data_IF_295955821323
#
_entry.id   IF_295955821323
#
_cell.length_a   1.000
_cell.length_b   1.000
_cell.length_c   1.000
_cell.angle_alpha   90.00
_cell.angle_beta   90.00
_cell.angle_gamma   90.00
#
_symmetry.space_group_name_H-M   'P 1'
#
loop_
_entity.id
_entity.type
_entity.pdbx_description
1 polymer ?
#
# COMPACT_ATOMS: atom_id res chain seq x y z
N UNK A 1 -15.97 -12.70 -15.84
CA UNK A 1 -16.83 -12.33 -14.66
C UNK A 1 -16.06 -14.03 -13.73
N UNK A 2 -15.63 -12.96 -12.75
CA UNK A 2 -14.70 -14.27 -11.76
C UNK A 2 -15.41 -15.31 -11.21
N UNK A 3 -15.28 -16.44 -11.64
CA UNK A 3 -15.72 -17.54 -10.81
C UNK A 3 -15.02 -17.38 -9.01
N UNK A 4 -15.60 -17.72 -8.01
CA UNK A 4 -15.46 -17.79 -6.52
C UNK A 4 -14.10 -18.72 -6.40
N UNK A 5 -14.46 -19.96 -6.93
CA UNK A 5 -13.15 -21.00 -7.15
C UNK A 5 -11.68 -20.12 -7.90
N UNK A 6 -11.76 -19.02 -8.48
CA UNK A 6 -10.31 -18.74 -8.97
C UNK A 6 -10.03 -17.90 -7.47
N UNK A 7 -10.17 -17.58 -6.63
CA UNK A 7 -10.13 -16.84 -5.57
C UNK A 7 -8.46 -17.70 -4.73
N UNK A 8 -8.99 -18.83 -4.62
CA UNK A 8 -7.87 -19.86 -4.22
C UNK A 8 -6.70 -20.21 -5.32
N UNK A 9 -6.77 -19.92 -6.04
CA UNK A 9 -5.83 -20.75 -7.76
C UNK A 9 -4.61 -19.25 -7.53
N UNK A 10 -3.44 -19.55 -7.85
CA UNK A 10 -2.61 -19.04 -8.41
C UNK A 10 -2.93 -17.63 -9.20
N UNK A 11 -2.53 -16.83 -8.81
CA UNK A 11 -2.62 -15.42 -9.59
C UNK A 11 -2.16 -15.73 -11.06
N UNK A 12 -0.92 -15.59 -11.38
CA UNK A 12 -0.75 -16.33 -12.23
C UNK A 12 -1.13 -16.90 -13.31
N UNK A 13 -1.54 -18.25 -12.89
CA UNK A 13 -2.28 -18.99 -13.42
C UNK A 13 -3.72 -18.19 -14.04
N UNK A 14 -4.34 -17.27 -13.39
CA UNK A 14 -5.86 -16.75 -13.33
C UNK A 14 -5.13 -15.81 -14.26
N UNK A 15 -4.18 -14.78 -14.35
CA UNK A 15 -3.83 -13.87 -15.55
C UNK A 15 -3.23 -14.58 -16.78
N UNK A 16 -2.75 -15.65 -16.35
CA UNK A 16 -2.32 -16.43 -18.06
C UNK A 16 -3.77 -17.22 -18.79
N UNK A 17 -4.82 -17.51 -17.95
CA UNK A 17 -5.97 -17.86 -18.46
C UNK A 17 -6.99 -16.53 -19.34
N UNK A 18 -6.63 -15.57 -18.15
CA UNK A 18 -7.82 -13.91 -18.90
C UNK A 18 -6.76 -12.92 -19.01
N UNK A 19 -6.12 -13.43 -20.21
CA UNK A 19 -4.61 -12.03 -20.81
C UNK A 19 -5.47 -11.41 -21.13
N UNK A 20 -4.57 -10.09 -21.14
CA UNK A 20 -5.46 -9.03 -21.47
C UNK A 20 -6.35 -8.42 -20.64
N UNK A 21 -6.72 -9.17 -19.04
CA UNK A 21 -7.54 -8.18 -18.27
C UNK A 21 -6.93 -7.81 -17.37
N UNK A 22 -7.33 -7.12 -16.45
CA UNK A 22 -6.27 -6.75 -15.29
C UNK A 22 -6.89 -7.42 -13.85
N UNK A 23 -6.08 -8.11 -13.15
CA UNK A 23 -6.82 -9.06 -12.44
C UNK A 23 -7.70 -8.10 -10.94
N UNK A 24 -7.15 -6.41 -11.09
CA UNK A 24 -7.92 -5.93 -10.42
C UNK A 24 -9.32 -5.53 -10.77
N UNK A 25 -9.63 -5.71 -11.59
CA UNK A 25 -10.84 -5.73 -12.58
C UNK A 25 -11.75 -6.93 -12.89
N UNK A 26 -10.94 -7.99 -12.85
CA UNK A 26 -11.56 -9.39 -13.07
C UNK A 26 -11.80 -9.87 -11.54
N UNK A 27 -11.09 -9.16 -10.03
CA UNK A 27 -11.57 -9.76 -9.12
C UNK A 27 -12.52 -8.52 -8.35
N UNK A 28 -12.49 -7.05 -8.88
CA UNK A 28 -13.06 -5.77 -8.73
C UNK A 28 -14.44 -6.29 -7.88
N UNK A 29 -14.92 -7.01 -8.36
CA UNK A 29 -16.77 -6.96 -7.89
C UNK A 29 -16.61 -7.82 -6.84
N UNK A 30 -15.37 -8.78 -6.56
CA UNK A 30 -15.41 -9.38 -5.07
C UNK A 30 -15.59 -8.70 -3.63
N UNK A 31 -14.45 -8.23 -3.68
CA UNK A 31 -14.01 -7.21 -2.23
C UNK A 31 -13.92 -5.31 -2.90
N UNK A 32 -14.45 -5.28 -1.15
CA UNK A 32 -13.98 -3.55 -1.42
C UNK A 32 -12.72 -3.00 -1.21
N UNK A 33 -11.50 -4.21 -0.85
CA UNK A 33 -9.74 -3.72 -0.92
C UNK A 33 -9.40 -4.13 -2.20
N UNK A 34 -10.52 -4.29 -3.05
CA UNK A 34 -10.00 -5.08 -4.71
C UNK A 34 -11.08 -4.14 -5.51
N UNK A 35 -11.55 -2.64 -4.86
CA UNK A 35 -13.00 -2.46 -5.39
C UNK A 35 -12.51 -1.48 -6.62
N UNK A 36 -13.64 -1.62 -7.69
CA UNK A 36 -13.26 -1.04 -9.17
C UNK A 36 -13.32 0.93 -8.87
N UNK A 37 -14.06 1.77 -7.87
CA UNK A 37 -13.64 3.07 -7.47
C UNK A 37 -12.16 3.63 -8.10
N UNK A 38 -11.00 2.69 -7.97
CA UNK A 38 -9.62 3.21 -8.19
C UNK A 38 -9.22 3.06 -9.84
N UNK A 39 -9.79 2.57 -10.37
CA UNK A 39 -9.73 2.43 -11.68
C UNK A 39 -10.38 3.78 -12.32
N UNK A 40 -11.12 4.38 -12.10
CA UNK A 40 -12.18 5.24 -12.51
C UNK A 40 -10.94 6.81 -12.20
N UNK A 41 -10.27 6.52 -10.96
CA UNK A 41 -9.48 7.60 -10.63
C UNK A 41 -8.05 7.33 -11.52
N UNK A 42 -7.52 6.17 -12.17
CA UNK A 42 -6.50 5.93 -12.35
C UNK A 42 -6.30 7.15 -13.99
N UNK A 43 -7.60 6.64 -14.62
CA UNK A 43 -8.04 7.58 -15.99
C UNK A 43 -8.52 9.01 -15.01
N UNK A 44 -8.56 9.42 -13.70
CA UNK A 44 -8.64 10.91 -13.76
C UNK A 44 -7.28 11.64 -14.44
N UNK A 45 -7.07 13.16 -14.41
CA UNK A 45 -6.12 13.96 -14.27
C UNK A 45 -5.75 13.39 -13.04
N UNK A 46 -4.11 13.47 -13.20
CA UNK A 46 -3.12 13.95 -12.08
C UNK A 46 -3.78 14.83 -10.91
N UNK A 47 -4.17 15.91 -11.24
CA UNK A 47 -4.60 16.44 -10.22
C UNK A 47 -5.48 16.49 -9.64
N UNK A 48 -6.40 16.10 -9.98
CA UNK A 48 -7.92 15.13 -9.41
C UNK A 48 -7.32 13.98 -8.46
N UNK A 49 -6.35 13.07 -9.24
CA UNK A 49 -6.11 12.13 -7.87
C UNK A 49 -5.65 12.34 -6.66
N UNK A 50 -4.68 13.58 -7.20
CA UNK A 50 -3.48 14.21 -5.65
C UNK A 50 -4.69 15.12 -4.96
N UNK A 51 -5.83 15.95 -5.31
CA UNK A 51 -7.00 16.40 -4.56
C UNK A 51 -7.78 15.46 -3.89
N UNK A 52 -7.99 14.35 -4.56
CA UNK A 52 -8.68 13.06 -3.90
C UNK A 52 -7.29 12.57 -2.61
N UNK A 53 -6.68 12.04 -2.54
CA UNK A 53 -5.53 11.54 -1.97
C UNK A 53 -4.99 12.84 -0.62
N UNK A 54 -5.31 14.08 -0.98
CA UNK A 54 -4.38 14.96 -0.21
C UNK A 54 -6.27 15.55 0.51
N UNK A 55 -7.33 14.83 0.27
CA UNK A 55 -8.40 15.43 0.88
C UNK A 55 -8.34 14.15 2.21
N UNK A 56 -8.47 13.24 1.59
CA UNK A 56 -7.82 11.58 2.95
C UNK A 56 -6.86 12.43 3.78
N UNK A 57 -6.11 12.89 3.28
CA UNK A 57 -4.43 13.32 4.19
C UNK A 57 -4.92 14.41 4.99
N UNK A 58 -5.88 15.37 4.86
CA UNK A 58 -6.09 16.62 4.78
C UNK A 58 -7.09 16.58 6.85
N UNK A 59 -7.40 15.36 6.64
CA UNK A 59 -8.30 15.17 8.36
C UNK A 59 -7.48 14.70 9.47
N UNK A 60 -6.23 14.92 8.95
CA UNK A 60 -4.83 14.43 10.43
C UNK A 60 -4.64 15.90 11.07
N UNK A 61 -5.24 16.08 12.21
CA UNK A 61 -4.82 17.19 13.12
C UNK A 61 -3.59 16.97 14.22
N UNK A 62 -2.65 17.57 14.39
CA UNK A 62 -1.30 17.04 14.87
C UNK A 62 -1.09 17.23 16.26
N UNK A 63 -2.81 17.46 16.80
CA UNK A 63 -2.50 17.44 18.80
C UNK A 63 -3.27 15.88 18.65
N UNK A 64 -3.86 14.90 17.67
CA UNK A 64 -3.79 13.79 18.40
C UNK A 64 -3.41 12.43 18.73
N UNK A 65 -3.63 11.97 19.54
CA UNK A 65 -2.96 10.71 20.07
C UNK A 65 -1.44 10.28 19.33
N UNK A 66 -0.78 10.00 19.88
CA UNK A 66 0.48 9.23 18.73
C UNK A 66 0.83 7.80 19.33
N UNK A 67 1.00 7.12 18.32
CA UNK A 67 1.39 5.61 18.09
C UNK A 67 2.64 5.52 17.88
N UNK A 68 3.26 4.55 18.54
CA UNK A 68 4.54 4.38 18.24
C UNK A 68 4.44 2.62 17.61
N UNK A 69 4.34 2.48 16.19
CA UNK A 69 4.51 1.11 15.28
C UNK A 69 5.83 0.20 15.49
N UNK A 70 5.98 -1.15 15.35
CA UNK A 70 7.17 -1.83 15.69
C UNK A 70 7.30 -3.25 15.15
N UNK A 71 8.24 -3.41 14.53
CA UNK A 71 8.21 -4.38 13.42
C UNK A 71 9.17 -5.06 13.57
N UNK A 72 9.75 -6.09 12.89
CA UNK A 72 11.34 -6.96 12.58
C UNK A 72 12.03 -6.16 11.84
N UNK A 73 11.67 -5.19 11.21
CA UNK A 73 12.39 -3.59 10.07
C UNK A 73 12.47 -2.61 10.72
N UNK A 74 12.17 -2.12 11.88
CA UNK A 74 11.93 -0.67 12.17
C UNK A 74 10.88 -0.78 13.16
N UNK A 75 11.05 0.93 13.28
CA UNK A 75 9.49 1.56 14.11
C UNK A 75 9.44 3.08 13.56
N UNK A 76 7.97 3.28 13.83
CA UNK A 76 7.90 4.39 13.34
C UNK A 76 7.21 5.01 14.46
N UNK A 77 6.92 6.46 14.63
CA UNK A 77 5.56 7.12 15.58
C UNK A 77 5.13 8.19 14.34
N UNK A 78 3.79 7.87 14.87
CA UNK A 78 2.33 8.77 13.67
C UNK A 78 1.11 9.40 14.98
N UNK A 79 0.71 10.04 14.49
CA UNK A 79 -0.89 10.27 15.10
C UNK A 79 -2.09 9.45 14.37
N UNK A 80 -2.78 9.43 15.52
CA UNK A 80 -3.66 8.22 14.94
C UNK A 80 -4.76 9.00 14.95
N UNK A 81 -5.37 9.08 13.59
CA UNK A 81 -6.61 10.03 13.79
C UNK A 81 -7.54 9.16 12.75
N UNK A 82 -6.98 8.17 12.53
CA UNK A 82 -8.19 7.05 11.70
C UNK A 82 -7.43 5.44 11.95
N UNK A 83 -8.53 4.96 11.68
CA UNK A 83 -8.13 3.00 11.61
C UNK A 83 -6.73 2.79 10.39
N UNK A 84 -6.74 4.08 9.46
CA UNK A 84 -5.63 3.45 8.36
C UNK A 84 -4.29 3.59 8.53
N UNK A 85 -4.19 4.56 10.06
CA UNK A 85 -3.00 4.85 10.38
C UNK A 85 -1.80 3.60 10.41
N UNK A 86 -2.44 2.02 10.40
CA UNK A 86 -1.53 0.87 10.32
C UNK A 86 -1.20 0.96 8.85
N UNK A 87 -2.18 1.29 7.76
CA UNK A 87 -0.85 1.45 6.47
C UNK A 87 0.36 2.72 6.84
N UNK A 88 1.08 2.99 7.66
CA UNK A 88 2.05 3.90 7.72
C UNK A 88 3.23 3.02 7.85
N UNK A 89 3.29 2.09 8.69
CA UNK A 89 4.30 0.99 9.01
C UNK A 89 4.64 0.44 6.86
N UNK A 90 3.28 -0.03 6.45
CA UNK A 90 3.78 -0.42 5.20
C UNK A 90 3.93 -0.12 4.52
N UNK A 91 3.54 1.59 3.90
CA UNK A 91 3.69 2.67 3.34
C UNK A 91 5.72 2.98 3.29
N UNK A 92 6.28 3.36 4.66
CA UNK A 92 7.28 3.09 5.69
C UNK A 92 8.44 2.37 5.09
N UNK A 93 8.34 0.61 5.34
CA UNK A 93 8.54 -0.22 5.12
C UNK A 93 8.74 -0.43 3.37
N UNK A 94 8.24 -0.10 2.28
CA UNK A 94 8.25 -0.06 1.12
C UNK A 94 8.88 0.96 0.63
N UNK A 95 9.31 2.20 1.53
CA UNK A 95 9.68 3.58 0.75
C UNK A 95 8.92 4.20 0.35
N UNK A 96 7.93 4.04 0.14
CA UNK A 96 6.79 5.16 -0.88
C UNK A 96 6.26 6.10 0.05
N UNK A 97 6.52 6.46 1.48
CA UNK A 97 6.29 8.13 1.88
C UNK A 97 7.18 9.14 1.39
N UNK A 98 6.07 10.27 1.16
CA UNK A 98 7.17 11.36 0.75
C UNK A 98 8.46 11.98 1.70
N UNK A 99 10.03 11.72 1.24
CA UNK A 99 11.15 11.94 1.81
C UNK A 99 11.39 10.70 2.11
N UNK A 100 11.25 9.75 1.23
CA UNK A 100 12.01 8.31 1.67
C UNK A 100 12.51 8.35 0.24
N UNK A 101 13.48 7.13 0.08
CA UNK A 101 14.20 6.79 -1.49
C UNK A 101 13.63 7.15 -2.83
N UNK A 102 12.07 6.70 -2.68
CA UNK A 102 11.50 6.54 -3.85
C UNK A 102 11.10 7.88 -4.43
N UNK A 103 10.63 9.08 -3.15
CA UNK A 103 10.08 10.37 -3.09
C UNK A 103 11.62 11.36 -3.58
N UNK A 104 13.02 10.68 -3.05
CA UNK A 104 13.77 11.49 -3.37
C UNK A 104 14.24 11.53 -4.62
N UNK A 105 13.50 10.66 -5.55
CA UNK A 105 13.84 11.14 -6.79
C UNK A 105 13.12 12.90 -7.09
N UNK A 106 13.52 13.84 -7.47
CA UNK A 106 12.68 15.21 -7.58
C UNK A 106 11.77 15.15 -8.75
N UNK A 107 11.81 14.01 -9.73
CA UNK A 107 10.48 13.86 -11.01
C UNK A 107 9.63 13.03 -10.00
N UNK A 108 9.22 12.38 -8.99
CA UNK A 108 8.39 11.68 -8.51
C UNK A 108 7.11 11.70 -8.84
N UNK A 109 6.78 12.98 -8.49
CA UNK A 109 5.01 13.88 -8.87
C UNK A 109 4.89 13.90 -10.86
N UNK A 110 6.05 13.99 -11.06
CA UNK A 110 6.06 14.28 -12.41
C UNK A 110 5.92 12.92 -13.18
N UNK A 111 6.47 11.45 -12.49
CA UNK A 111 6.42 10.74 -13.08
C UNK A 111 4.88 9.54 -12.64
N UNK A 112 4.63 10.16 -11.67
CA UNK A 112 2.96 10.01 -11.42
C UNK A 112 1.64 10.40 -12.46
N UNK A 113 2.26 11.80 -12.93
CA UNK A 113 1.51 12.57 -13.80
C UNK A 113 1.69 11.80 -15.38
N UNK A 114 2.87 11.26 -15.53
CA UNK A 114 2.36 10.19 -16.71
C UNK A 114 2.31 9.40 -16.98
N UNK A 115 1.08 8.35 -17.20
CA UNK A 115 0.51 6.92 -17.38
C UNK A 115 1.72 6.20 -17.59
N UNK A 116 2.56 6.21 -18.29
CA UNK A 116 3.40 5.19 -19.18
C UNK A 116 4.64 5.24 -18.34
N UNK A 117 4.82 6.30 -17.60
CA UNK A 117 6.26 6.23 -16.88
C UNK A 117 5.82 5.59 -15.60
N UNK A 118 4.49 5.85 -14.75
CA UNK A 118 4.00 5.70 -13.42
C UNK A 118 3.83 3.88 -13.79
N UNK A 119 3.49 3.40 -15.15
CA UNK A 119 3.09 2.00 -14.85
C UNK A 119 4.79 1.56 -14.91
N UNK A 120 5.26 1.76 -15.52
CA UNK A 120 7.00 1.25 -15.63
C UNK A 120 7.66 1.42 -14.18
N UNK A 121 7.30 2.55 -13.50
CA UNK A 121 7.52 2.63 -12.13
C UNK A 121 7.33 1.74 -11.34
N UNK A 122 5.75 1.24 -11.24
CA UNK A 122 5.31 0.13 -10.81
C UNK A 122 5.51 -1.32 -10.95
N UNK A 123 6.13 -1.92 -12.46
CA UNK A 123 6.46 -2.68 -12.73
C UNK A 123 8.32 -2.76 -12.47
N UNK A 124 9.10 -1.77 -12.25
CA UNK A 124 10.33 -1.81 -11.74
C UNK A 124 10.17 -2.22 -9.81
N UNK A 125 9.05 -1.46 -9.14
CA UNK A 125 9.21 -2.06 -8.00
C UNK A 125 8.78 -3.57 -7.63
N UNK A 126 7.65 -3.54 -8.54
CA UNK A 126 7.08 -5.52 -8.35
C UNK A 126 8.51 -6.29 -8.62
N UNK A 127 9.37 -5.91 -9.79
CA UNK A 127 10.49 -6.73 -9.90
C UNK A 127 11.56 -6.64 -9.02
N UNK A 128 11.90 -5.50 -8.39
CA UNK A 128 12.56 -5.95 -6.94
C UNK A 128 12.19 -6.61 -5.78
N UNK A 129 10.88 -6.18 -5.41
CA UNK A 129 10.21 -6.95 -4.29
C UNK A 129 10.47 -8.48 -5.09
N UNK A 130 10.25 -8.70 -6.17
CA UNK A 130 10.63 -10.28 -7.15
C UNK A 130 11.39 -11.21 -6.68
N UNK A 131 12.71 -9.93 -6.83
CA UNK A 131 14.07 -10.25 -6.90
C UNK A 131 14.44 -10.44 -5.59
N UNK A 132 14.32 -9.73 -4.67
CA UNK A 132 14.45 -10.01 -3.11
C UNK A 132 13.85 -10.71 -2.67
N UNK A 133 12.33 -11.05 -2.53
CA UNK A 133 11.91 -11.82 -1.47
C UNK A 133 11.71 -13.53 -1.87
N UNK A 134 11.72 -13.52 -3.34
CA UNK A 134 11.32 -14.96 -4.25
C UNK A 134 10.34 -15.72 -3.63
N UNK A 135 9.37 -15.32 -3.35
CA UNK A 135 7.94 -15.25 -2.92
C UNK A 135 7.62 -16.60 -4.03
N UNK A 136 6.52 -17.71 -3.50
CA UNK A 136 6.35 -19.18 -3.92
C UNK A 136 5.27 -18.41 -4.96
N UNK A 137 4.93 -18.32 -5.88
CA UNK A 137 4.18 -17.49 -6.87
C UNK A 137 2.66 -18.57 -6.94
N UNK A 138 2.98 -19.67 -6.52
CA UNK A 138 1.79 -20.68 -6.37
C UNK A 138 1.37 -20.90 -5.25
N UNK A 139 1.22 -19.91 -3.99
CA UNK A 139 0.90 -19.41 -2.66
C UNK A 139 0.52 -17.84 -2.88
N UNK A 140 0.79 -17.47 -4.49
CA UNK A 140 -0.10 -15.90 -4.59
C UNK A 140 -1.35 -16.35 -4.49
N UNK A 141 -1.74 -16.21 -4.35
CA UNK A 141 -3.82 -16.62 -4.65
C UNK A 141 -4.35 -15.39 -4.01
N UNK A 142 -5.46 -14.65 -4.27
CA UNK A 142 -6.37 -13.42 -3.99
C UNK A 142 -7.28 -13.77 -2.59
N UNK A 143 -7.25 -15.30 -2.17
CA UNK A 143 -7.82 -15.30 -1.02
C UNK A 143 -6.47 -15.04 0.24
N UNK A 144 -5.72 -15.95 -0.12
CA UNK A 144 -4.13 -15.49 0.61
C UNK A 144 -3.82 -14.58 0.75
N UNK A 145 -3.81 -13.34 -0.14
CA UNK A 145 -3.75 -11.73 -0.14
C UNK A 145 -4.43 -11.37 1.02
N UNK A 146 -5.65 -11.46 0.67
CA UNK A 146 -6.54 -10.74 1.83
C UNK A 146 -6.36 -11.58 2.94
N UNK A 147 -6.18 -12.87 3.11
CA UNK A 147 -6.30 -13.62 4.74
C UNK A 147 -4.75 -12.74 5.31
N UNK A 148 -3.94 -13.03 4.63
CA UNK A 148 -2.63 -12.41 5.08
C UNK A 148 -2.44 -10.57 5.25
N UNK A 149 -3.15 -10.09 4.54
CA UNK A 149 -3.02 -8.44 4.91
C UNK A 149 -4.34 -8.15 5.56
N UNK A 150 -4.77 -9.02 5.79
CA UNK A 150 -5.98 -8.97 7.55
C UNK A 150 -4.94 -9.78 8.67
N UNK A 151 -4.52 -10.71 8.86
CA UNK A 151 -3.72 -10.91 9.65
C UNK A 151 -2.72 -9.98 9.78
N UNK A 152 -1.73 -9.76 9.08
CA UNK A 152 -1.12 -8.29 9.37
C UNK A 152 -1.22 -7.10 9.76
N UNK A 153 -2.62 -6.82 9.48
CA UNK A 153 -3.38 -5.84 10.33
C UNK A 153 -3.77 -5.84 11.57
N UNK A 154 -4.20 -7.02 11.98
CA UNK A 154 -4.76 -7.54 13.11
C UNK A 154 -3.44 -7.36 14.30
N UNK A 155 -2.60 -8.33 13.64
CA UNK A 155 -1.26 -8.20 14.47
C UNK A 155 -0.35 -6.54 14.34
N UNK A 156 -0.54 -5.94 13.54
CA UNK A 156 -0.18 -4.30 13.79
C UNK A 156 -1.27 -3.18 14.19
N UNK A 157 -2.71 -3.81 13.83
CA UNK A 157 -3.58 -2.43 14.24
C UNK A 157 -4.71 -3.32 15.69
N UNK A 158 -3.40 -3.14 16.73
CA UNK A 158 -4.74 -2.69 18.01
C UNK A 158 -4.70 -1.61 17.93
N UNK A 159 -4.75 -0.82 17.11
CA UNK A 159 -4.87 1.35 17.13
C UNK A 159 -5.74 1.31 16.89
N UNK A 160 -7.23 0.65 16.35
CA UNK A 160 -8.57 0.76 16.83
C UNK A 160 -9.07 0.76 17.85
N UNK A 161 -8.36 -0.71 18.67
CA UNK A 161 -8.25 -0.46 20.09
C UNK A 161 -7.58 -0.32 20.48
N UNK A 162 -7.42 1.15 21.52
CA UNK A 162 -6.77 2.01 22.33
C UNK A 162 -6.28 1.67 23.68
N UNK A 163 -5.95 0.58 23.46
CA UNK A 163 -5.88 -0.48 24.82
C UNK A 163 -3.91 -0.96 24.27
N UNK A 164 -3.18 -1.06 25.30
CA UNK A 164 -1.45 -1.70 25.20
C UNK A 164 -1.75 -3.11 24.43
N UNK A 165 -0.62 -3.29 23.28
CA UNK A 165 -1.06 -4.47 22.38
C UNK A 165 -0.19 -5.48 23.45
N UNK A 166 -0.82 -6.67 23.75
CA UNK A 166 0.09 -7.56 24.07
C UNK A 166 0.94 -8.03 22.95
N UNK A 167 2.10 -8.77 24.02
CA UNK A 167 3.07 -9.27 22.82
C UNK A 167 2.43 -10.60 22.00
N UNK A 168 2.22 -10.21 21.18
CA UNK A 168 1.54 -11.25 19.83
C UNK A 168 3.06 -11.37 18.68
N UNK A 169 3.12 -12.27 17.93
CA UNK A 169 3.90 -12.60 17.00
C UNK A 169 4.38 -10.90 15.65
N UNK A 170 5.54 -10.48 16.33
CA UNK A 170 5.46 -9.30 15.47
C UNK A 170 5.06 -9.28 14.13
N UNK A 171 4.72 -8.27 13.56
CA UNK A 171 4.92 -8.27 12.06
C UNK A 171 6.24 -8.15 11.55
N UNK A 172 6.65 -8.81 9.55
CA UNK A 172 7.49 -8.32 9.62
C UNK A 172 8.00 -7.90 8.58
N UNK A 173 8.49 -7.44 7.89
CA UNK A 173 9.56 -6.66 6.71
C UNK A 173 8.37 -7.73 5.48
N UNK A 174 8.94 -9.01 5.55
CA UNK A 174 8.55 -9.91 4.65
C UNK A 174 6.74 -9.87 4.86
N UNK A 175 6.15 -9.74 5.79
CA UNK A 175 4.84 -9.51 5.59
C UNK A 175 4.28 -8.23 4.60
N UNK A 176 4.79 -7.03 4.96
CA UNK A 176 4.70 -5.99 3.90
C UNK A 176 4.83 -6.35 2.48
N UNK A 177 6.21 -6.91 2.34
CA UNK A 177 6.56 -7.04 1.18
C UNK A 177 6.05 -7.57 0.25
N UNK A 178 5.48 -9.33 1.11
CA UNK A 178 4.15 -9.97 0.38
C UNK A 178 3.19 -9.38 0.12
N UNK A 179 2.63 -8.62 0.58
CA UNK A 179 1.28 -7.84 0.78
C UNK A 179 1.30 -6.48 -0.35
N UNK A 180 2.29 -6.01 -1.08
CA UNK A 180 2.70 -5.80 -1.84
C UNK A 180 2.89 -6.72 -2.76
N UNK A 181 3.83 -7.91 -2.79
CA UNK A 181 3.64 -8.13 -4.10
C UNK A 181 2.27 -8.86 -4.54
N UNK A 182 1.11 -8.90 -3.70
CA UNK A 182 0.16 -9.80 -4.14
C UNK A 182 -0.42 -8.79 -5.03
N UNK A 183 -0.31 -7.16 -4.44
CA UNK A 183 -0.53 -6.13 -5.71
C UNK A 183 0.23 -5.84 -6.63
N UNK A 184 1.07 -6.44 -6.73
CA UNK A 184 1.56 -6.62 -8.41
C UNK A 184 0.83 -7.22 -9.62
N UNK A 185 0.54 -8.89 -8.65
CA UNK A 185 -0.19 -9.68 -10.22
C UNK A 185 -1.64 -8.95 -10.03
N UNK A 186 -2.10 -8.14 -8.75
CA UNK A 186 -3.34 -7.06 -9.67
C UNK A 186 -3.21 -6.30 -10.12
N UNK A 187 -1.86 -6.01 -11.00
CA UNK A 187 -1.48 -4.21 -11.19
C UNK A 187 -2.54 -3.20 -10.66
N UNK A 188 -2.04 -3.67 -9.16
CA UNK A 188 -2.08 -2.06 -8.22
C UNK A 188 -1.63 -1.62 -7.93
N UNK A 189 -0.35 -1.50 -8.09
CA UNK A 189 1.04 -1.44 -6.83
C UNK A 189 1.12 0.07 -7.14
N UNK A 190 1.00 0.40 -8.49
CA UNK A 190 1.17 2.11 -8.82
C UNK A 190 0.09 2.95 -8.05
N UNK A 191 -1.00 2.37 -7.66
CA UNK A 191 -2.20 3.18 -6.42
C UNK A 191 -1.58 2.99 -5.33
N UNK A 192 -0.85 1.81 -4.38
CA UNK A 192 -0.90 1.69 -3.23
C UNK A 192 0.91 2.76 -3.05
N UNK A 193 1.73 2.60 -4.09
CA UNK A 193 3.00 3.85 -4.55
C UNK A 193 1.98 5.26 -4.12
N UNK A 194 1.23 5.53 -5.21
CA UNK A 194 0.71 7.16 -4.98
C UNK A 194 0.02 7.47 -3.76
N UNK A 195 -0.43 6.29 -2.90
CA UNK A 195 -1.71 6.87 -1.96
C UNK A 195 -0.68 6.50 -0.74
N UNK A 196 0.08 5.87 -0.39
CA UNK A 196 1.55 6.27 0.03
C UNK A 196 2.25 7.14 0.23
N UNK A 197 2.61 7.75 -0.89
CA UNK A 197 2.79 9.31 -1.34
C UNK A 197 2.62 10.78 -0.64
N UNK A 198 1.01 10.26 -1.24
CA UNK A 198 -0.10 11.41 -0.44
C UNK A 198 -0.01 11.61 0.97
N UNK A 199 -0.47 10.32 1.31
CA UNK A 199 -0.76 9.74 2.55
C UNK A 199 -0.11 10.58 4.02
N UNK A 200 1.02 10.75 3.41
CA UNK A 200 2.63 10.82 4.87
C UNK A 200 3.87 11.54 4.28
N UNK A 201 4.51 11.58 5.38
CA UNK A 201 5.95 11.95 4.93
C UNK A 201 7.19 11.83 6.14
N UNK A 202 8.16 11.12 6.03
CA UNK A 202 9.17 11.17 6.77
C UNK A 202 9.81 12.26 7.06
N UNK A 203 9.43 12.69 8.63
CA UNK A 203 10.13 14.12 8.72
C UNK A 203 11.56 13.93 8.90
N UNK A 204 12.31 14.95 8.41
CA UNK A 204 13.81 15.10 8.39
C UNK A 204 14.52 15.09 9.86
N UNK A 205 15.47 13.81 9.82
CA UNK A 205 16.20 13.28 10.84
C UNK A 205 15.26 12.03 12.34
N UNK A 206 14.21 12.05 12.19
CA UNK A 206 12.88 11.80 13.12
C UNK A 206 12.73 10.12 12.14
N UNK A 207 11.97 9.36 12.97
CA UNK A 207 11.08 8.27 12.68
C UNK A 207 10.00 8.08 12.53
N UNK A 208 9.73 10.06 12.63
CA UNK A 208 8.13 10.37 13.24
C UNK A 208 7.43 10.61 11.18
N UNK A 209 6.49 10.10 11.18
CA UNK A 209 5.44 10.09 9.85
C UNK A 209 4.60 11.43 10.28
N UNK A 210 5.06 13.23 9.71
CA UNK A 210 4.36 13.92 8.95
C UNK A 210 2.42 13.66 7.95
N UNK A 211 1.63 14.23 8.37
CA UNK A 211 0.76 14.39 7.13
C UNK A 211 0.39 15.94 6.76
N UNK A 212 0.04 16.05 5.74
CA UNK A 212 -1.24 17.38 5.50
C UNK A 212 -0.14 18.76 5.46
N UNK A 213 -0.05 19.86 6.13
CA UNK A 213 0.99 20.75 6.29
C UNK A 213 2.12 20.50 6.81
N UNK A 214 2.77 19.63 7.13
CA UNK A 214 3.87 18.94 7.98
C UNK A 214 4.52 18.70 6.88
N UNK A 215 3.76 17.84 5.77
CA UNK A 215 4.54 17.48 4.15
C UNK A 215 4.79 18.44 3.56
N UNK A 216 3.90 19.65 3.63
CA UNK A 216 4.19 20.35 2.70
C UNK A 216 3.45 20.22 1.15
N UNK A 217 2.12 19.38 1.93
CA UNK A 217 1.22 19.84 0.55
C UNK A 217 0.36 20.49 0.04
#
# INVERSE_FOLDING_TARGET
TPREADLDRPMKTVLEENRGTSLYYYFGNLNQAINVDYEISRHLPFAMRKAQRLTEALTYQAEEPKVTYKWDGGEITTVINNCMAADEPYCFTNGWLKGQELSLSTDLERIMADFHAFNKLGAEECSKIRDEYAFDEKEITVNQHLWEANEMFVRQERTCDWHEPEPGPKVTVRDYKKHAYGKCWLHNLTNDIEYCYFRGCVLPGTKRIGHGSECGY
#
